data_IF_767932394042
#
_entry.id   IF_767932394042
#
_cell.length_a   1.000
_cell.length_b   1.000
_cell.length_c   1.000
_cell.angle_alpha   90.00
_cell.angle_beta   90.00
_cell.angle_gamma   90.00
#
_symmetry.space_group_name_H-M   'P 1'
#
loop_
_entity.id
_entity.type
_entity.pdbx_description
1 polymer ?
#
# COMPACT_ATOMS: atom_id res chain seq x y z
N UNK A 1 -3.25 3.95 2.41
CA UNK A 1 -2.65 5.44 2.14
C UNK A 1 -2.89 5.83 3.62
N UNK A 2 -2.03 6.36 3.67
CA UNK A 2 -1.55 7.69 4.90
C UNK A 2 -2.55 8.67 4.91
N UNK A 3 -2.83 9.02 5.60
CA UNK A 3 -4.11 10.63 5.70
C UNK A 3 -3.51 11.62 6.19
N UNK A 4 -2.32 11.53 7.53
CA UNK A 4 -2.14 12.35 8.35
C UNK A 4 -0.55 13.74 7.77
N UNK A 5 -1.74 14.41 6.40
CA UNK A 5 -0.75 15.68 6.51
C UNK A 5 -2.23 16.20 6.10
N UNK A 6 -2.43 17.16 5.75
CA UNK A 6 -3.47 18.36 5.91
C UNK A 6 -4.09 18.48 4.63
N UNK A 7 -3.73 18.13 3.53
CA UNK A 7 -4.10 18.20 2.07
C UNK A 7 -5.52 18.09 2.18
N UNK A 8 -6.45 18.69 1.79
CA UNK A 8 -7.55 18.63 1.08
C UNK A 8 -8.13 17.86 -0.15
N UNK A 9 -7.08 17.14 -0.73
CA UNK A 9 -7.23 16.68 -2.06
C UNK A 9 -7.05 15.11 -1.57
N UNK A 10 -7.11 14.33 -0.48
CA UNK A 10 -7.06 12.89 -0.48
C UNK A 10 -8.37 12.72 -1.08
N UNK A 11 -9.39 13.38 -0.78
CA UNK A 11 -10.85 12.78 -1.37
C UNK A 11 -10.99 12.62 -2.46
N UNK A 12 -10.65 13.55 -3.40
CA UNK A 12 -10.40 13.78 -4.94
C UNK A 12 -9.89 12.75 -5.19
N UNK A 13 -8.44 12.64 -4.97
CA UNK A 13 -7.65 11.28 -5.42
C UNK A 13 -8.19 10.34 -4.97
N UNK A 14 -8.53 9.97 -3.69
CA UNK A 14 -9.09 8.13 -3.28
C UNK A 14 -10.33 8.27 -4.52
N UNK A 15 -11.52 8.98 -5.02
CA UNK A 15 -12.22 8.93 -5.89
C UNK A 15 -11.88 8.59 -7.19
N UNK A 16 -10.57 9.17 -7.67
CA UNK A 16 -10.23 8.81 -9.10
C UNK A 16 -9.48 7.33 -9.18
N UNK A 17 -9.01 6.81 -7.71
CA UNK A 17 -8.39 5.63 -7.65
C UNK A 17 -9.25 4.21 -7.77
N UNK A 18 -10.29 4.75 -7.16
CA UNK A 18 -11.73 4.13 -6.71
C UNK A 18 -12.65 3.91 -8.66
N UNK A 19 -12.53 5.13 -9.29
CA UNK A 19 -13.19 5.19 -10.15
C UNK A 19 -12.34 4.47 -11.74
N UNK A 20 -11.24 4.93 -11.44
CA UNK A 20 -10.03 4.15 -12.52
C UNK A 20 -9.87 2.57 -12.51
N UNK A 21 -10.89 1.91 -11.23
CA UNK A 21 -10.57 0.28 -10.98
C UNK A 21 -9.70 -0.06 -10.11
N UNK A 22 -9.26 0.52 -9.52
CA UNK A 22 -8.10 0.48 -8.41
C UNK A 22 -8.51 -0.06 -7.30
N UNK A 23 -7.88 -0.94 -6.34
CA UNK A 23 -8.63 -1.22 -4.96
C UNK A 23 -7.94 -0.09 -3.96
N UNK A 24 -8.42 0.77 -2.98
CA UNK A 24 -8.22 0.84 -1.81
C UNK A 24 -7.64 0.27 -0.19
N UNK A 25 -6.66 0.50 0.08
CA UNK A 25 -5.98 -0.18 1.24
C UNK A 25 -6.10 0.98 2.76
N UNK A 26 -6.11 0.69 3.70
CA UNK A 26 -5.69 1.38 4.74
C UNK A 26 -4.49 1.21 5.09
N UNK A 27 -3.87 2.20 5.88
CA UNK A 27 -2.24 2.17 6.11
C UNK A 27 -2.04 3.50 7.08
N UNK A 28 -2.73 2.82 7.93
CA UNK A 28 -3.18 3.83 9.25
C UNK A 28 -2.56 5.29 8.89
N UNK A 29 -3.92 6.22 10.06
CA UNK A 29 -3.51 7.52 10.00
C UNK A 29 -2.38 8.28 9.95
N UNK A 30 -1.89 7.70 11.29
CA UNK A 30 -0.55 8.74 11.80
C UNK A 30 0.88 7.93 11.24
N UNK A 31 1.01 6.47 10.50
CA UNK A 31 2.47 6.29 9.84
C UNK A 31 2.86 5.39 11.17
N UNK A 32 2.10 5.03 12.48
CA UNK A 32 2.57 4.81 13.38
C UNK A 32 3.51 3.25 13.42
N UNK A 33 4.26 2.47 14.34
CA UNK A 33 4.76 1.53 14.17
C UNK A 33 3.78 0.73 15.14
N UNK A 34 3.02 -0.04 14.65
CA UNK A 34 1.96 -0.96 15.83
C UNK A 34 2.08 -1.50 16.40
N UNK A 35 3.28 -1.71 16.54
CA UNK A 35 4.00 -2.92 17.88
C UNK A 35 3.99 -2.13 19.27
N UNK A 36 4.36 -0.65 18.73
CA UNK A 36 4.06 -0.04 19.53
C UNK A 36 3.12 0.37 20.56
N UNK A 37 1.89 0.35 20.11
CA UNK A 37 0.44 0.81 19.92
C UNK A 37 -0.08 -0.21 20.99
N UNK A 38 -1.58 0.07 22.00
CA UNK A 38 -2.36 -0.72 22.27
C UNK A 38 -3.74 -0.86 21.32
N UNK A 39 -4.03 -2.03 21.92
CA UNK A 39 -5.18 -2.41 21.19
C UNK A 39 -6.11 -1.51 20.19
N UNK A 40 -6.91 -0.75 21.32
CA UNK A 40 -7.52 0.57 21.42
C UNK A 40 -6.95 1.88 19.78
N UNK A 41 -5.57 1.74 20.46
CA UNK A 41 -4.76 3.13 19.56
C UNK A 41 -4.75 2.20 18.08
N UNK A 42 -4.59 1.31 17.94
CA UNK A 42 -4.47 0.55 16.68
C UNK A 42 -5.85 0.55 16.13
N UNK A 43 -6.86 0.28 16.47
CA UNK A 43 -8.62 0.36 16.09
C UNK A 43 -8.50 1.98 15.75
N UNK A 44 -8.06 2.53 16.61
CA UNK A 44 -8.27 4.20 16.47
C UNK A 44 -7.67 4.85 14.94
N UNK A 45 -6.33 4.00 14.52
CA UNK A 45 -5.74 3.97 13.47
C UNK A 45 -6.51 3.58 12.38
N UNK A 46 -6.78 2.47 12.47
CA UNK A 46 -7.64 1.96 11.22
C UNK A 46 -8.81 2.80 11.28
N UNK A 47 -9.88 2.97 11.92
CA UNK A 47 -10.93 3.77 11.85
C UNK A 47 -11.09 5.19 11.53
N UNK A 48 -10.09 5.79 11.37
CA UNK A 48 -10.17 7.22 11.15
C UNK A 48 -10.00 7.02 9.82
N UNK A 49 -9.29 6.03 9.07
CA UNK A 49 -9.28 6.11 8.05
C UNK A 49 -10.17 5.75 6.90
N UNK A 50 -10.79 4.46 7.30
CA UNK A 50 -12.16 3.72 6.92
C UNK A 50 -13.01 5.03 6.47
N UNK A 51 -13.27 6.01 7.54
CA UNK A 51 -14.44 7.46 7.55
C UNK A 51 -13.96 7.78 6.98
N UNK A 52 -13.03 7.90 6.26
CA UNK A 52 -12.11 8.86 5.39
C UNK A 52 -12.57 8.31 3.88
N UNK A 53 -12.11 7.15 3.53
CA UNK A 53 -11.98 6.11 2.28
C UNK A 53 -13.73 6.28 2.07
N UNK A 54 -14.67 5.34 3.63
CA UNK A 54 -15.96 5.81 3.48
C UNK A 54 -16.73 7.41 3.10
N UNK A 55 -16.31 8.22 3.46
CA UNK A 55 -16.46 9.46 3.29
C UNK A 55 -16.12 9.64 1.51
N UNK A 56 -15.29 9.61 0.90
CA UNK A 56 -14.95 9.60 -0.35
C UNK A 56 -15.97 8.60 -0.93
N UNK A 57 -15.86 7.39 -1.05
CA UNK A 57 -16.00 6.58 -2.29
C UNK A 57 -17.36 5.20 -1.67
N UNK A 58 -17.88 5.90 0.12
CA UNK A 58 -19.18 4.78 0.18
C UNK A 58 -18.55 3.27 0.65
N UNK A 59 -17.35 3.21 0.61
CA UNK A 59 -17.21 1.88 0.64
C UNK A 59 -16.03 1.69 1.99
N UNK A 60 -16.17 0.48 2.60
CA UNK A 60 -14.76 0.27 4.19
C UNK A 60 -13.69 0.04 2.62
N UNK A 61 -12.45 -0.45 3.21
CA UNK A 61 -11.06 -0.63 2.59
C UNK A 61 -10.96 -2.15 3.39
N UNK A 62 -11.07 -4.03 2.57
CA UNK A 62 -11.18 -5.13 2.71
C UNK A 62 -9.46 -4.96 3.55
N UNK A 63 -8.55 -4.72 2.62
CA UNK A 63 -7.20 -4.78 3.26
C UNK A 63 -6.35 -3.43 3.73
N UNK A 64 -5.22 -3.75 4.40
CA UNK A 64 -4.58 -3.24 5.22
C UNK A 64 -2.91 -3.78 4.90
N UNK A 65 -1.78 -2.61 4.52
CA UNK A 65 -0.95 -2.92 5.00
C UNK A 65 0.06 -2.22 6.82
N UNK A 66 0.24 -2.86 7.44
CA UNK A 66 0.96 -1.65 8.12
C UNK A 66 2.26 -1.11 8.05
N UNK A 67 2.35 -0.02 8.50
CA UNK A 67 3.46 0.87 8.70
C UNK A 67 4.80 0.03 8.48
N UNK A 68 5.80 0.06 8.04
CA UNK A 68 7.34 -0.70 8.10
C UNK A 68 7.61 -2.23 7.75
N UNK A 69 6.09 -2.77 7.28
CA UNK A 69 5.62 -4.34 7.31
C UNK A 69 5.96 -4.48 8.93
N UNK A 70 5.23 -4.05 9.83
CA UNK A 70 5.62 -4.37 11.37
C UNK A 70 4.61 -5.20 11.51
N UNK A 71 4.47 -5.69 12.90
CA UNK A 71 3.57 -6.78 13.61
C UNK A 71 3.26 -8.24 12.90
N UNK A 72 4.10 -8.69 12.46
CA UNK A 72 4.10 -10.42 11.93
C UNK A 72 4.14 -10.60 13.16
N UNK A 73 3.76 -11.78 14.04
CA UNK A 73 3.67 -12.31 14.69
C UNK A 73 3.79 -11.87 16.09
N UNK A 74 3.13 -10.29 15.96
CA UNK A 74 2.83 -9.76 17.30
C UNK A 74 1.21 -9.92 17.94
N UNK A 75 1.01 -10.77 18.92
CA UNK A 75 -0.76 -11.43 19.05
C UNK A 75 -1.41 -10.03 19.11
N UNK A 76 -1.02 -8.68 19.97
CA UNK A 76 -1.72 -7.77 20.37
C UNK A 76 -2.12 -7.59 18.42
N UNK A 77 -0.88 -6.55 18.01
CA UNK A 77 -1.33 -6.28 16.66
C UNK A 77 -2.12 -6.86 15.94
N UNK A 78 -2.07 -8.55 15.42
CA UNK A 78 -2.82 -9.52 14.90
C UNK A 78 -4.63 -9.53 15.26
N UNK A 79 -4.83 -9.34 17.01
CA UNK A 79 -5.82 -9.76 17.54
C UNK A 79 -6.85 -8.49 17.10
N UNK A 80 -5.88 -6.74 17.71
CA UNK A 80 -6.66 -5.52 17.39
C UNK A 80 -6.98 -5.49 16.03
N UNK A 81 -6.32 -5.79 14.63
CA UNK A 81 -6.42 -5.77 13.28
C UNK A 81 -7.61 -6.95 13.04
N UNK A 82 -8.00 -8.41 13.41
CA UNK A 82 -9.11 -9.08 13.45
C UNK A 82 -10.00 -8.71 14.25
N UNK A 83 -10.13 -7.88 15.06
CA UNK A 83 -11.64 -7.08 16.28
C UNK A 83 -11.73 -5.98 15.22
N UNK A 84 -10.71 -5.18 14.32
CA UNK A 84 -11.13 -4.16 13.60
C UNK A 84 -11.81 -4.72 12.24
N UNK A 85 -11.74 -6.25 11.66
CA UNK A 85 -12.27 -6.60 10.89
C UNK A 85 -11.37 -6.80 9.68
N UNK A 86 -10.21 -6.67 10.02
CA UNK A 86 -8.98 -7.18 9.16
C UNK A 86 -8.52 -8.58 9.19
N UNK A 87 -9.01 -9.65 8.10
CA UNK A 87 -8.27 -11.02 8.62
C UNK A 87 -6.87 -10.76 7.67
N UNK A 88 -6.15 -10.10 7.03
CA UNK A 88 -4.84 -10.13 6.65
C UNK A 88 -4.52 -9.11 6.54
N UNK A 89 -3.16 -8.93 6.33
CA UNK A 89 -2.24 -7.77 6.31
C UNK A 89 -1.84 -8.19 5.02
N UNK A 90 -1.37 -7.05 4.06
CA UNK A 90 -0.21 -7.66 2.69
C UNK A 90 0.34 -6.63 3.01
N UNK A 91 1.40 -7.32 2.80
CA UNK A 91 2.93 -6.32 2.86
C UNK A 91 3.27 -6.67 0.70
N UNK A 92 4.53 -6.69 0.77
CA UNK A 92 5.31 -6.81 -0.16
C UNK A 92 6.25 -8.47 -0.85
N UNK A 93 6.88 -8.10 -1.67
CA UNK A 93 7.91 -9.35 -2.03
C UNK A 93 8.90 -8.55 -3.21
N UNK A 94 8.54 -7.39 -3.62
CA UNK A 94 9.50 -6.78 -4.50
C UNK A 94 9.73 -5.36 -3.46
N UNK A 95 10.66 -4.99 -3.14
CA UNK A 95 11.42 -3.54 -2.87
C UNK A 95 12.35 -3.25 -3.68
N UNK A 96 11.71 -1.94 -4.56
CA UNK A 96 12.93 -0.77 -4.94
C UNK A 96 13.61 -0.04 -4.54
N UNK A 97 13.68 0.07 -3.03
CA UNK A 97 14.02 0.76 -2.09
C UNK A 97 13.84 2.56 -2.79
N UNK A 98 12.63 2.52 -3.21
CA UNK A 98 12.46 3.86 -3.51
C UNK A 98 12.01 4.99 -2.99
N UNK A 99 12.50 4.82 -1.55
CA UNK A 99 12.47 5.74 -0.28
C UNK A 99 13.26 6.41 -0.13
N UNK A 100 14.41 5.47 -0.91
CA UNK A 100 16.19 6.51 -1.32
C UNK A 100 16.02 6.87 -2.33
N UNK A 101 16.31 7.81 -2.85
CA UNK A 101 16.01 8.80 -4.12
C UNK A 101 15.75 8.21 -5.39
N UNK A 102 14.14 7.81 -5.10
CA UNK A 102 13.22 7.14 -5.98
C UNK A 102 13.63 5.49 -6.99
N UNK A 103 14.88 5.44 -5.80
CA UNK A 103 14.72 3.75 -6.39
C UNK A 103 15.83 3.25 -7.03
N UNK A 104 15.81 1.23 -7.30
CA UNK A 104 16.81 0.74 -8.27
C UNK A 104 16.24 -0.10 -9.14
N UNK A 105 16.19 0.34 -10.39
CA UNK A 105 14.79 0.10 -11.59
C UNK A 105 15.72 -1.56 -12.04
N UNK A 106 16.70 -1.49 -12.08
CA UNK A 106 17.47 -2.75 -12.07
C UNK A 106 17.28 -3.64 -11.14
N UNK A 107 17.74 -3.30 -10.11
CA UNK A 107 17.39 -4.30 -8.76
C UNK A 107 15.75 -5.27 -8.93
N UNK A 108 14.90 -3.99 -8.95
CA UNK A 108 13.43 -4.21 -9.34
C UNK A 108 12.83 -5.27 -10.12
N UNK A 109 13.78 -5.18 -11.26
CA UNK A 109 13.54 -6.14 -12.31
C UNK A 109 14.09 -7.34 -12.37
N UNK A 110 15.32 -7.40 -11.70
CA UNK A 110 16.34 -8.45 -11.29
C UNK A 110 15.25 -9.22 -10.28
N UNK A 111 14.57 -9.00 -9.50
CA UNK A 111 13.90 -9.15 -8.50
C UNK A 111 12.49 -9.65 -8.74
N UNK A 112 11.77 -9.12 -10.12
CA UNK A 112 10.71 -9.39 -10.52
C UNK A 112 11.11 -10.72 -11.61
N UNK A 113 12.38 -10.88 -12.15
CA UNK A 113 12.42 -11.73 -12.66
C UNK A 113 12.66 -13.56 -12.02
N UNK A 114 13.13 -13.08 -10.85
CA UNK A 114 13.72 -13.89 -9.92
C UNK A 114 12.28 -14.55 -9.64
N UNK A 115 11.40 -14.10 -9.10
CA UNK A 115 10.44 -14.18 -8.93
C UNK A 115 9.29 -14.90 -9.84
N UNK A 116 9.45 -15.07 -10.84
CA UNK A 116 9.05 -15.36 -12.09
C UNK A 116 8.16 -16.81 -11.84
N UNK A 117 6.74 -16.63 -11.96
CA UNK A 117 5.84 -17.06 -11.83
C UNK A 117 4.48 -17.46 -10.24
N UNK A 118 5.28 -16.75 -9.58
CA UNK A 118 4.81 -16.32 -7.95
C UNK A 118 3.75 -14.78 -8.16
N UNK A 119 2.80 -14.60 -7.76
CA UNK A 119 2.58 -13.28 -7.29
C UNK A 119 3.33 -12.35 -7.26
N UNK A 120 3.06 -11.28 -7.75
CA UNK A 120 4.15 -9.93 -7.13
C UNK A 120 3.05 -8.90 -7.04
N UNK A 121 3.80 -8.48 -5.65
CA UNK A 121 3.31 -6.97 -4.80
C UNK A 121 4.46 -6.49 -4.82
N UNK A 122 4.92 -4.94 -5.15
CA UNK A 122 5.57 -4.35 -5.08
C UNK A 122 5.50 -3.14 -4.31
N UNK A 123 6.14 -2.48 -3.36
CA UNK A 123 6.26 -1.33 -2.13
C UNK A 123 6.68 -0.19 -3.16
N UNK A 124 5.57 0.25 -3.42
CA UNK A 124 5.90 1.93 -3.76
C UNK A 124 5.82 3.09 -2.88
N UNK A 125 6.37 4.01 -2.34
CA UNK A 125 6.03 5.26 -1.50
C UNK A 125 5.95 6.52 -3.04
N UNK A 126 5.23 7.51 -2.26
CA UNK A 126 5.16 9.10 -2.89
C UNK A 126 6.38 9.24 -2.80
N UNK A 127 6.58 10.92 -4.06
CA UNK A 127 7.44 11.65 -3.49
C UNK A 127 8.12 11.52 -2.08
N UNK A 128 9.03 11.04 -1.69
CA UNK A 128 10.00 10.80 -0.31
C UNK A 128 11.79 10.69 -0.93
N UNK A 129 12.47 10.86 0.19
CA UNK A 129 14.02 11.13 0.20
C UNK A 129 14.39 10.84 -0.90
N UNK A 130 14.06 12.43 -2.05
CA UNK A 130 14.76 12.59 -3.29
C UNK A 130 14.11 12.73 -4.33
N UNK A 131 13.57 11.32 -4.40
CA UNK A 131 12.56 11.02 -5.64
C UNK A 131 11.63 12.12 -6.02
N UNK A 132 12.20 12.26 -7.42
CA UNK A 132 11.40 12.72 -8.34
C UNK A 132 9.98 12.57 -8.78
N UNK A 133 9.25 13.25 -9.22
CA UNK A 133 7.92 12.48 -9.76
C UNK A 133 8.21 11.85 -10.90
N UNK A 134 9.23 12.15 -11.79
CA UNK A 134 9.68 11.37 -13.14
C UNK A 134 10.37 10.26 -12.59
N UNK A 135 10.90 10.17 -11.83
CA UNK A 135 11.59 8.97 -11.20
C UNK A 135 10.93 7.86 -10.91
N UNK A 136 9.74 8.24 -9.61
CA UNK A 136 9.00 7.15 -9.40
C UNK A 136 8.11 6.94 -10.76
N UNK A 137 7.45 7.54 -12.05
CA UNK A 137 6.91 7.32 -12.79
C UNK A 137 7.67 6.36 -13.51
N UNK A 138 9.16 6.54 -13.70
CA UNK A 138 9.94 5.28 -14.34
C UNK A 138 10.23 4.38 -13.81
N UNK A 139 10.08 4.28 -12.54
CA UNK A 139 10.21 3.14 -12.05
C UNK A 139 8.79 2.07 -12.04
N UNK A 140 7.88 2.66 -11.28
CA UNK A 140 6.77 2.13 -11.66
C UNK A 140 6.62 1.48 -13.17
N UNK A 141 6.88 2.51 -14.32
CA UNK A 141 6.75 1.68 -15.39
C UNK A 141 7.32 0.84 -16.25
N UNK A 142 8.64 0.58 -15.60
CA UNK A 142 9.84 -0.24 -15.89
C UNK A 142 9.10 -1.85 -14.80
N UNK A 143 8.87 -1.63 -13.70
CA UNK A 143 8.64 -2.92 -13.00
C UNK A 143 6.80 -3.59 -13.67
N UNK A 144 6.25 -2.36 -14.50
CA UNK A 144 5.31 -2.61 -14.84
C UNK A 144 5.78 -3.42 -16.37
N UNK A 145 6.27 -3.15 -17.33
CA UNK A 145 6.68 -3.36 -18.51
C UNK A 145 7.46 -4.49 -17.99
N UNK A 146 8.19 -4.96 -17.01
CA UNK A 146 8.88 -6.43 -16.89
C UNK A 146 7.43 -7.71 -15.87
N UNK A 147 7.11 -6.98 -15.18
CA UNK A 147 5.92 -7.96 -15.08
C UNK A 147 4.79 -8.80 -16.15
N UNK A 148 4.68 -7.23 -17.33
CA UNK A 148 3.84 -7.89 -18.48
C UNK A 148 4.98 -8.53 -19.51
N UNK A 149 6.34 -8.43 -19.48
CA UNK A 149 6.68 -9.28 -20.44
C UNK A 149 6.94 -10.50 -19.74
N UNK A 150 7.08 -11.15 -18.50
CA UNK A 150 6.66 -12.48 -17.77
C UNK A 150 5.48 -12.65 -17.62
N UNK A 151 4.63 -12.46 -18.42
CA UNK A 151 3.12 -13.13 -18.41
C UNK A 151 2.27 -12.51 -17.33
N UNK A 152 2.47 -11.62 -16.76
CA UNK A 152 1.41 -11.01 -15.30
C UNK A 152 0.73 -10.00 -15.99
N UNK A 153 -0.63 -10.84 -15.15
CA UNK A 153 -1.98 -10.07 -15.51
C UNK A 153 -2.14 -9.14 -14.21
N UNK A 154 -2.46 -7.42 -14.61
CA UNK A 154 -2.42 -6.91 -13.23
C UNK A 154 -3.79 -6.84 -13.06
N UNK A 155 -4.50 -7.49 -11.46
CA UNK A 155 -5.46 -7.31 -11.10
C UNK A 155 -6.31 -6.23 -11.05
N UNK A 156 -7.47 -5.82 -11.04
CA UNK A 156 -8.12 -4.49 -11.11
C UNK A 156 -9.50 -5.04 -10.40
N UNK A 157 -10.37 -3.99 -9.57
CA UNK A 157 -11.04 -5.00 -8.69
C UNK A 157 -12.82 -5.11 -10.03
N UNK A 158 -12.64 -4.14 -11.18
CA UNK A 158 -13.32 -4.79 -12.00
C UNK A 158 -13.37 -5.67 -13.13
N UNK A 159 -12.33 -6.52 -12.77
CA UNK A 159 -12.57 -7.57 -13.38
C UNK A 159 -12.05 -9.05 -12.53
N UNK A 160 -12.69 -8.78 -11.21
CA UNK A 160 -13.52 -9.54 -10.30
C UNK A 160 -14.53 -9.92 -9.42
#
# INVERSE_FOLDING_TARGET
>A
MYMGNSSPDWSRIIKRIYNEGHVVGNHTYDHQDLTGLSADQIKNQMKQVEDCIFQAIGKRPAFMRPPYGSGSGNQNVMNALQSAGYTAAVNWNVDPMDYSNGGDINYAKQVINQAKGQPIITLNHLKYGGATKEGILALAKAEIDTMLANSYIQLLWKNV
#
